data_IF_501533274454
#
_entry.id   IF_501533274454
#
_cell.length_a   1.000
_cell.length_b   1.000
_cell.length_c   1.000
_cell.angle_alpha   90.00
_cell.angle_beta   90.00
_cell.angle_gamma   90.00
#
_symmetry.space_group_name_H-M   'P 1'
#
loop_
_entity.id
_entity.type
_entity.pdbx_description
1 polymer ?
#
# COMPACT_ATOMS: atom_id res chain seq x y z
N UNK A 1 27.80 26.93 -15.17
CA UNK A 1 27.18 25.98 -14.41
C UNK A 1 25.75 26.06 -13.61
N UNK A 2 25.11 25.44 -13.94
CA UNK A 2 23.55 25.14 -13.33
C UNK A 2 24.18 24.81 -12.03
N UNK A 3 23.66 25.54 -10.90
CA UNK A 3 23.85 25.07 -9.59
C UNK A 3 22.83 24.63 -8.97
N UNK A 4 22.77 22.94 -8.84
CA UNK A 4 22.20 22.05 -8.69
C UNK A 4 21.84 22.79 -7.11
N UNK A 5 20.55 22.45 -6.55
CA UNK A 5 20.37 22.55 -4.98
C UNK A 5 19.29 21.69 -4.82
N UNK A 6 19.40 21.19 -3.16
CA UNK A 6 18.75 20.35 -2.35
C UNK A 6 17.50 20.81 -2.30
N UNK A 7 16.39 20.23 -2.39
CA UNK A 7 14.66 20.52 -1.47
C UNK A 7 14.56 19.34 -1.14
N UNK A 8 13.93 19.91 0.41
CA UNK A 8 13.65 19.12 0.96
C UNK A 8 11.49 18.73 0.33
N UNK A 9 11.16 17.29 -0.26
CA UNK A 9 10.43 17.29 -0.90
C UNK A 9 8.80 17.25 0.94
N UNK A 10 7.76 17.84 0.28
CA UNK A 10 6.74 18.05 1.13
C UNK A 10 5.43 17.05 0.03
N UNK A 11 4.58 16.29 0.84
CA UNK A 11 3.78 15.71 -0.07
C UNK A 11 3.64 14.52 -0.34
N UNK A 12 5.08 13.90 -0.14
CA UNK A 12 5.20 12.38 -0.18
C UNK A 12 4.44 11.56 -0.13
N UNK A 13 4.14 10.60 -1.05
CA UNK A 13 2.71 9.66 -1.09
C UNK A 13 3.49 8.39 -1.19
N UNK A 14 2.48 6.95 -1.18
CA UNK A 14 2.45 5.60 -1.27
C UNK A 14 3.94 5.12 -0.99
N UNK A 15 4.20 5.81 0.31
CA UNK A 15 5.58 5.29 1.07
C UNK A 15 5.90 3.70 1.41
N UNK A 16 6.78 2.96 0.77
CA UNK A 16 6.85 1.59 1.65
C UNK A 16 8.59 1.40 2.08
N UNK A 17 8.42 0.75 3.16
CA UNK A 17 9.87 0.07 3.25
C UNK A 17 10.17 -1.28 2.53
N UNK A 18 11.49 -0.98 2.01
CA UNK A 18 11.95 -2.72 1.58
C UNK A 18 11.91 -3.57 2.23
N UNK A 19 11.72 -4.96 1.88
CA UNK A 19 12.21 -6.06 3.11
C UNK A 19 12.59 -5.88 3.94
N UNK A 20 14.10 -5.68 3.86
CA UNK A 20 15.10 -5.78 4.59
C UNK A 20 15.43 -4.42 5.14
N UNK A 21 14.66 -3.36 5.45
CA UNK A 21 14.19 -2.07 6.20
C UNK A 21 15.35 -1.22 5.64
N UNK A 22 16.12 -1.54 4.58
CA UNK A 22 17.39 -0.48 4.11
C UNK A 22 16.94 0.99 3.25
N UNK A 23 15.74 0.72 2.83
CA UNK A 23 15.00 1.54 1.84
C UNK A 23 13.50 2.42 1.94
N UNK A 24 13.34 2.84 1.40
CA UNK A 24 12.22 3.49 1.34
C UNK A 24 11.79 4.17 -0.21
N UNK A 25 10.78 3.00 -0.83
CA UNK A 25 10.10 3.84 -1.95
C UNK A 25 9.19 5.25 -1.70
N UNK A 26 8.54 6.11 -2.46
CA UNK A 26 8.20 7.08 -2.30
C UNK A 26 7.21 7.71 -3.69
N UNK A 27 5.96 8.53 -3.58
CA UNK A 27 5.77 9.06 -4.94
C UNK A 27 5.75 9.98 -4.60
N UNK A 28 6.46 11.22 -5.63
CA UNK A 28 6.47 12.61 -5.46
C UNK A 28 6.55 13.25 -6.36
N UNK A 29 5.54 14.42 -6.82
CA UNK A 29 4.94 14.78 -7.92
C UNK A 29 4.80 13.89 -9.76
N UNK A 30 4.19 12.98 -9.51
CA UNK A 30 3.77 12.18 -10.19
C UNK A 30 5.08 10.83 -10.55
N UNK A 31 6.19 10.98 -10.08
CA UNK A 31 7.49 10.06 -10.27
C UNK A 31 7.50 9.31 -8.81
N UNK A 32 8.49 7.66 -8.92
CA UNK A 32 8.78 7.15 -8.03
C UNK A 32 9.94 7.53 -7.77
N UNK A 33 10.58 7.42 -6.36
CA UNK A 33 11.48 7.79 -5.34
C UNK A 33 11.80 6.91 -4.55
N UNK A 34 13.28 6.69 -4.43
CA UNK A 34 14.32 5.72 -3.94
C UNK A 34 15.15 6.61 -2.51
N UNK A 35 14.90 6.36 -1.47
CA UNK A 35 15.77 6.46 -0.71
C UNK A 35 16.50 5.87 0.74
N UNK A 36 17.68 6.13 1.47
CA UNK A 36 17.95 4.98 2.39
C UNK A 36 17.02 5.49 3.61
N UNK A 37 16.48 4.60 4.40
CA UNK A 37 15.76 4.43 5.33
C UNK A 37 16.20 5.30 6.69
N UNK A 38 17.10 5.40 6.79
CA UNK A 38 18.14 6.48 7.49
C UNK A 38 17.61 7.98 7.20
N UNK A 39 17.73 8.42 5.74
CA UNK A 39 17.54 9.71 5.12
C UNK A 39 18.59 9.86 4.58
N UNK A 40 18.60 10.65 3.56
CA UNK A 40 19.96 11.26 2.72
C UNK A 40 18.98 11.59 1.35
N UNK A 41 19.62 11.61 0.10
CA UNK A 41 19.53 11.99 -0.92
C UNK A 41 18.62 10.79 -1.75
N UNK A 42 17.40 11.44 -2.22
CA UNK A 42 16.44 10.34 -2.64
C UNK A 42 16.90 10.18 -3.88
N UNK A 43 16.72 9.06 -4.78
CA UNK A 43 17.19 8.99 -6.29
C UNK A 43 15.93 8.60 -7.16
N UNK A 44 15.64 9.12 -8.33
CA UNK A 44 14.13 9.22 -8.85
C UNK A 44 14.35 7.66 -9.76
N UNK A 45 13.39 6.64 -9.64
CA UNK A 45 13.22 5.75 -10.29
C UNK A 45 12.72 5.65 -11.60
N UNK A 46 11.82 7.12 -11.86
CA UNK A 46 10.67 6.92 -12.84
C UNK A 46 10.93 8.64 -13.54
N UNK A 47 11.18 8.47 -15.20
CA UNK A 47 11.52 9.92 -15.81
C UNK A 47 10.29 10.12 -16.30
N UNK A 48 9.20 9.35 -16.86
CA UNK A 48 8.46 9.30 -17.68
C UNK A 48 7.21 10.38 -16.93
N UNK A 49 6.82 11.19 -18.67
CA UNK A 49 5.39 12.80 -18.69
C UNK A 49 4.37 11.90 -17.57
N UNK A 50 3.81 11.02 -17.58
CA UNK A 50 2.91 9.57 -17.16
C UNK A 50 3.08 10.43 -15.58
N UNK A 51 1.83 9.70 -14.91
CA UNK A 51 2.10 9.66 -13.76
C UNK A 51 1.97 8.04 -12.92
N UNK A 52 2.93 8.24 -11.71
CA UNK A 52 3.22 6.70 -11.59
C UNK A 52 2.89 6.78 -9.76
N UNK A 53 2.18 5.76 -9.36
CA UNK A 53 1.48 5.40 -8.50
C UNK A 53 1.71 4.18 -7.47
N UNK A 54 1.19 4.32 -6.27
CA UNK A 54 1.42 2.60 -5.85
C UNK A 54 2.70 1.58 -5.64
N UNK A 55 3.73 2.07 -5.50
CA UNK A 55 5.08 1.38 -5.36
C UNK A 55 5.34 -0.01 -4.80
N UNK A 56 5.28 -1.13 -5.14
CA UNK A 56 5.08 -2.64 -3.99
C UNK A 56 6.51 -2.92 -4.20
N UNK A 57 7.23 -3.34 -3.45
CA UNK A 57 8.68 -4.08 -3.57
C UNK A 57 8.18 -5.34 -3.70
N UNK A 58 8.98 -6.47 -4.35
CA UNK A 58 9.19 -7.96 -4.77
C UNK A 58 9.60 -8.38 -2.96
N UNK A 59 9.23 -9.72 -3.02
CA UNK A 59 9.58 -9.99 -1.92
C UNK A 59 11.28 -10.32 -1.60
N UNK A 60 11.71 -9.87 -2.14
CA UNK A 60 13.43 -10.08 -2.56
C UNK A 60 14.34 -9.00 -2.39
N UNK A 61 13.34 -7.82 -2.60
CA UNK A 61 13.69 -6.38 -2.36
C UNK A 61 14.04 -6.13 -4.19
N UNK A 62 14.56 -7.09 -5.04
CA UNK A 62 15.08 -6.79 -6.18
C UNK A 62 14.04 -5.95 -7.37
N UNK A 63 13.01 -5.82 -7.39
CA UNK A 63 11.65 -5.63 -7.91
C UNK A 63 10.81 -4.71 -7.51
N UNK A 64 10.32 -3.57 -8.46
CA UNK A 64 9.16 -2.70 -7.97
C UNK A 64 7.94 -3.05 -8.96
N UNK A 65 6.99 -3.43 -8.47
CA UNK A 65 5.87 -3.10 -9.31
C UNK A 65 4.68 -2.14 -9.07
N UNK A 66 4.42 -1.45 -10.10
CA UNK A 66 3.70 0.21 -9.60
C UNK A 66 2.16 0.16 -10.38
N UNK A 67 1.27 1.02 -10.48
CA UNK A 67 0.99 1.60 -11.59
C UNK A 67 1.40 2.81 -12.26
N UNK A 68 0.73 2.82 -13.66
CA UNK A 68 1.37 4.09 -14.39
C UNK A 68 0.17 4.48 -15.11
N UNK A 69 -0.36 5.42 -15.44
CA UNK A 69 -1.16 6.01 -16.40
C UNK A 69 -0.84 6.41 -18.09
N UNK A 70 0.78 5.95 -18.47
CA UNK A 70 1.19 6.35 -19.67
C UNK A 70 0.91 5.16 -20.92
N UNK A 71 0.13 4.71 -20.67
CA UNK A 71 -1.03 4.49 -21.77
C UNK A 71 -2.56 4.52 -21.72
N UNK A 72 -3.14 5.59 -20.80
CA UNK A 72 -4.19 6.31 -20.81
C UNK A 72 -5.01 6.05 -19.63
N UNK A 73 -4.87 4.81 -19.39
CA UNK A 73 -5.11 4.66 -17.78
C UNK A 73 -4.18 3.94 -16.77
N UNK A 74 -4.15 3.74 -15.33
CA UNK A 74 -3.52 2.83 -14.52
C UNK A 74 -3.34 1.51 -15.31
N UNK A 75 -2.24 1.07 -15.87
CA UNK A 75 -1.96 -0.39 -15.80
C UNK A 75 -0.73 -0.79 -14.88
N UNK A 76 -0.40 -1.69 -14.75
CA UNK A 76 0.38 -2.35 -14.03
C UNK A 76 1.34 -2.76 -14.68
N UNK A 77 2.72 -1.99 -14.13
CA UNK A 77 4.43 -1.91 -14.44
C UNK A 77 5.02 -2.78 -13.29
N UNK A 78 6.23 -3.29 -14.21
CA UNK A 78 7.68 -4.02 -12.99
C UNK A 78 9.19 -3.82 -13.32
N UNK A 79 9.27 -2.74 -12.70
CA UNK A 79 10.95 -2.31 -12.79
C UNK A 79 11.88 -3.22 -12.07
N UNK A 80 13.34 -3.21 -12.29
CA UNK A 80 13.96 -3.39 -11.33
C UNK A 80 14.42 -1.94 -10.18
N UNK A 81 14.80 -2.52 -8.99
CA UNK A 81 14.76 -1.92 -7.64
C UNK A 81 15.40 -0.80 -7.64
N UNK A 82 16.57 -0.60 -8.30
CA UNK A 82 17.50 0.33 -8.92
C UNK A 82 17.10 0.69 -10.07
N UNK A 83 15.98 1.24 -10.20
CA UNK A 83 15.38 1.69 -11.86
C UNK A 83 15.99 0.91 -12.83
N UNK A 84 15.74 1.48 -13.97
CA UNK A 84 15.56 1.30 -15.17
C UNK A 84 14.71 1.05 -16.20
N UNK A 85 14.57 -0.06 -17.18
CA UNK A 85 13.35 -0.32 -18.05
C UNK A 85 12.08 -0.76 -17.44
N UNK A 86 10.91 -0.18 -17.28
CA UNK A 86 9.88 -0.55 -16.98
C UNK A 86 8.95 -1.59 -17.92
N UNK A 87 8.58 -2.68 -17.70
CA UNK A 87 7.38 -3.43 -18.41
C UNK A 87 6.33 -3.52 -18.14
N UNK A 88 5.13 -3.20 -18.78
CA UNK A 88 4.22 -3.34 -18.57
C UNK A 88 3.39 -4.97 -18.34
N UNK A 89 2.62 -5.17 -17.08
CA UNK A 89 2.35 -6.76 -17.02
C UNK A 89 0.78 -6.37 -17.46
N UNK A 90 0.02 -5.49 -17.44
CA UNK A 90 -1.76 -5.77 -17.51
C UNK A 90 -1.93 -4.66 -18.70
N UNK A 91 -2.93 -4.55 -19.13
CA UNK A 91 -3.56 -4.11 -20.72
C UNK A 91 -5.23 -3.66 -20.67
N UNK A 92 -5.73 -3.85 -19.49
CA UNK A 92 -7.16 -3.64 -19.42
C UNK A 92 -7.19 -2.09 -19.55
N UNK A 93 -8.62 -1.96 -19.49
CA UNK A 93 -9.07 -0.37 -20.07
C UNK A 93 -9.56 0.42 -18.61
N UNK A 94 -9.74 -0.53 -17.76
CA UNK A 94 -9.99 0.03 -16.23
C UNK A 94 -8.55 0.20 -15.34
N UNK A 95 -8.50 1.16 -14.62
CA UNK A 95 -7.62 1.18 -13.76
C UNK A 95 -7.15 0.05 -12.72
N UNK A 96 -5.99 0.43 -12.73
CA UNK A 96 -4.94 -0.89 -11.56
C UNK A 96 -4.40 -0.67 -11.05
N UNK A 97 -4.58 -0.86 -9.50
CA UNK A 97 -3.83 -0.81 -8.55
C UNK A 97 -2.88 -2.03 -7.65
N UNK A 98 -2.06 -1.62 -8.16
CA UNK A 98 -0.83 -2.93 -7.04
C UNK A 98 -1.24 -3.09 -5.60
N UNK A 99 -1.13 -3.70 -4.85
CA UNK A 99 -1.19 -4.65 -3.60
C UNK A 99 -0.01 -4.77 -2.83
N UNK A 100 0.07 -6.14 -3.52
CA UNK A 100 1.48 -6.77 -2.50
C UNK A 100 1.80 -8.25 -3.92
N UNK A 101 3.24 -8.87 -3.70
CA UNK A 101 3.69 -9.47 -4.37
C UNK A 101 3.09 -10.79 -3.53
N UNK A 102 2.96 -11.72 -4.18
CA UNK A 102 2.77 -13.57 -3.51
C UNK A 102 4.08 -13.64 -2.87
N UNK A 103 3.92 -14.21 -1.70
CA UNK A 103 5.62 -14.79 -0.80
C UNK A 103 6.68 -15.22 -1.83
N UNK A 104 6.25 -16.03 -2.56
CA UNK A 104 6.90 -16.69 -3.50
C UNK A 104 7.37 -16.09 -4.63
N UNK A 105 7.36 -14.65 -4.97
CA UNK A 105 7.52 -13.54 -5.70
C UNK A 105 6.89 -13.84 -6.83
N UNK A 106 6.13 -14.48 -7.52
CA UNK A 106 5.38 -14.97 -8.62
C UNK A 106 4.07 -14.36 -9.39
N UNK A 107 3.76 -13.65 -8.20
CA UNK A 107 2.75 -12.97 -8.78
C UNK A 107 2.46 -11.69 -8.18
N UNK A 108 1.86 -10.43 -9.03
CA UNK A 108 1.23 -9.13 -8.63
C UNK A 108 0.01 -9.16 -8.29
N UNK A 109 -0.83 -8.95 -7.07
CA UNK A 109 -2.10 -8.89 -6.42
C UNK A 109 -2.65 -7.61 -6.85
N UNK A 110 -3.39 -6.73 -7.10
CA UNK A 110 -3.59 -5.80 -7.58
C UNK A 110 -5.49 -5.42 -7.63
N UNK A 111 -6.07 -4.12 -6.97
CA UNK A 111 -7.22 -4.74 -7.30
C UNK A 111 -7.45 -3.29 -8.55
N UNK A 112 -8.60 -3.96 -9.13
CA UNK A 112 -9.76 -2.96 -10.28
C UNK A 112 -10.91 -3.14 -10.25
N UNK A 113 -11.76 -1.78 -11.15
CA UNK A 113 -12.89 -2.19 -10.95
C UNK A 113 -13.25 -2.64 -12.82
N UNK A 114 -13.31 -3.97 -13.02
CA UNK A 114 -13.20 -4.77 -13.85
C UNK A 114 -14.86 -5.71 -14.49
N UNK A 115 -15.11 -4.96 -15.86
CA UNK A 115 -16.43 -4.94 -16.09
C UNK A 115 -17.01 -6.70 -15.96
N UNK A 116 -17.78 -7.16 -14.82
CA UNK A 116 -18.52 -8.26 -15.46
C UNK A 116 -19.23 -8.39 -16.73
N UNK A 117 -19.36 -9.47 -17.84
CA UNK A 117 -20.26 -9.39 -18.35
C UNK A 117 -21.84 -8.84 -18.59
N UNK A 118 -22.30 -8.10 -19.51
CA UNK A 118 -23.82 -7.41 -18.81
C UNK A 118 -24.77 -8.39 -18.47
N UNK A 119 -24.72 -9.74 -18.78
CA UNK A 119 -25.70 -10.92 -18.15
C UNK A 119 -25.59 -11.03 -16.74
N UNK A 120 -24.19 -10.64 -16.03
CA UNK A 120 -23.95 -10.46 -14.37
C UNK A 120 -23.92 -9.22 -13.75
N UNK A 121 -24.09 -8.30 -14.89
CA UNK A 121 -23.50 -6.91 -14.28
C UNK A 121 -24.69 -6.65 -13.32
N UNK A 122 -24.76 -6.94 -11.99
CA UNK A 122 -25.88 -6.52 -10.61
C UNK A 122 -25.32 -4.54 -10.22
N UNK A 123 -24.34 -4.12 -10.47
CA UNK A 123 -24.06 -2.73 -9.93
C UNK A 123 -23.87 -1.90 -10.95
N UNK A 124 -23.76 -0.82 -10.45
CA UNK A 124 -22.96 0.56 -11.43
C UNK A 124 -21.60 0.03 -11.52
N UNK A 125 -21.02 0.07 -12.98
CA UNK A 125 -19.37 0.10 -12.94
C UNK A 125 -18.85 1.18 -12.27
N UNK A 126 -17.25 0.51 -11.97
CA UNK A 126 -16.61 1.78 -10.96
C UNK A 126 -16.81 1.73 -9.57
N UNK A 127 -17.98 1.40 -9.13
CA UNK A 127 -18.17 1.40 -7.48
C UNK A 127 -17.58 1.00 -6.67
N UNK A 128 -17.42 -0.74 -7.00
CA UNK A 128 -16.52 -1.43 -6.30
C UNK A 128 -14.98 -2.06 -7.10
N UNK A 129 -14.05 -2.64 -6.53
CA UNK A 129 -13.33 -2.89 -7.12
C UNK A 129 -12.99 -4.65 -6.88
N UNK A 130 -12.84 -5.34 -7.46
CA UNK A 130 -12.53 -6.77 -7.57
C UNK A 130 -10.88 -6.81 -7.46
N UNK A 131 -10.78 -8.54 -6.74
CA UNK A 131 -8.91 -8.52 -6.44
C UNK A 131 -8.59 -9.70 -7.58
N UNK A 132 -7.42 -9.16 -8.37
CA UNK A 132 -6.97 -9.83 -9.31
C UNK A 132 -5.64 -10.27 -9.22
N UNK A 133 -4.93 -10.75 -9.97
CA UNK A 133 -3.42 -11.47 -9.87
C UNK A 133 -2.92 -11.52 -11.10
N UNK A 134 -1.60 -11.24 -11.66
CA UNK A 134 -1.13 -11.62 -12.84
C UNK A 134 0.53 -11.97 -12.67
N UNK A 135 0.85 -12.98 -13.23
CA UNK A 135 2.11 -13.01 -13.29
C UNK A 135 3.05 -12.67 -13.49
N UNK A 136 4.07 -12.18 -12.50
CA UNK A 136 5.50 -11.18 -12.55
C UNK A 136 6.23 -11.80 -13.79
N UNK A 137 6.05 -13.00 -14.62
CA UNK A 137 6.37 -13.54 -15.90
C UNK A 137 6.07 -12.27 -17.13
N UNK A 138 4.79 -12.06 -16.87
CA UNK A 138 3.59 -11.54 -17.92
C UNK A 138 2.43 -12.77 -18.19
N UNK A 139 1.63 -12.09 -18.74
CA UNK A 139 0.72 -13.67 -19.08
C UNK A 139 -0.97 -12.96 -18.80
N UNK A 140 -1.51 -13.97 -18.75
CA UNK A 140 -2.95 -13.71 -18.41
C UNK A 140 -3.52 -13.30 -16.95
N UNK A 141 -4.34 -12.49 -16.85
CA UNK A 141 -4.79 -11.89 -15.62
C UNK A 141 -5.69 -12.66 -15.10
N UNK A 142 -5.86 -13.21 -13.46
CA UNK A 142 -6.75 -13.92 -13.13
C UNK A 142 -7.42 -13.41 -11.79
N UNK A 143 -8.97 -13.54 -12.15
CA UNK A 143 -9.74 -12.99 -10.58
C UNK A 143 -9.52 -13.84 -9.60
N UNK A 144 -8.97 -13.00 -8.40
CA UNK A 144 -8.77 -13.94 -7.39
C UNK A 144 -10.30 -13.95 -6.26
N UNK A 145 -11.46 -13.06 -6.50
CA UNK A 145 -11.86 -12.23 -5.25
C UNK A 145 -12.65 -11.62 -6.09
N UNK A 146 -14.31 -11.81 -6.12
CA UNK A 146 -15.29 -10.57 -6.82
C UNK A 146 -15.66 -9.67 -5.55
N UNK A 147 -14.84 -9.86 -4.74
CA UNK A 147 -15.37 -8.63 -3.18
C UNK A 147 -14.42 -7.93 -3.50
N UNK A 148 -14.67 -6.96 -2.83
CA UNK A 148 -13.84 -5.22 -2.73
C UNK A 148 -12.95 -5.98 -1.88
N UNK A 149 -11.17 -6.31 -2.06
CA UNK A 149 -10.43 -6.34 -1.41
C UNK A 149 -9.35 -5.30 -2.03
N UNK A 150 -8.97 -4.82 -0.77
CA UNK A 150 -7.87 -3.51 -1.21
C UNK A 150 -6.68 -3.73 -0.12
N UNK A 151 -5.28 -3.16 -0.60
CA UNK A 151 -4.05 -3.35 0.34
C UNK A 151 -3.58 -4.77 0.57
N UNK A 152 -4.09 -5.39 0.12
CA UNK A 152 -3.53 -6.74 0.37
C UNK A 152 -2.02 -7.08 1.24
N UNK A 153 -1.62 -7.89 2.23
CA UNK A 153 -0.85 -8.10 2.65
C UNK A 153 -0.46 -9.21 3.10
N UNK A 154 0.22 -10.45 2.41
CA UNK A 154 0.13 -11.82 2.62
C UNK A 154 1.11 -11.88 4.19
N UNK A 155 0.32 -13.17 4.39
CA UNK A 155 1.54 -14.11 5.73
C UNK A 155 2.62 -14.46 4.63
N UNK A 156 3.35 -14.75 5.44
CA UNK A 156 4.88 -15.31 4.95
C UNK A 156 4.93 -16.52 4.38
N UNK A 157 3.88 -18.04 4.62
CA UNK A 157 3.35 -18.97 4.38
C UNK A 157 2.21 -19.07 2.80
N UNK A 158 2.05 -17.58 2.61
CA UNK A 158 0.71 -17.34 1.13
C UNK A 158 -0.45 -18.09 1.57
N UNK A 159 -0.86 -18.80 2.81
CA UNK A 159 -2.04 -19.31 2.72
C UNK A 159 -2.92 -18.39 3.17
N UNK A 160 -2.64 -17.09 4.04
CA UNK A 160 -3.58 -15.96 4.66
C UNK A 160 -3.15 -14.86 3.68
N UNK A 161 -4.24 -13.62 3.62
CA UNK A 161 -4.03 -12.45 3.32
C UNK A 161 -4.60 -11.90 4.44
N UNK A 162 -4.26 -10.54 4.70
CA UNK A 162 -5.21 -9.30 5.54
C UNK A 162 -5.61 -8.74 3.77
N UNK A 163 -6.88 -7.95 4.25
CA UNK A 163 -7.20 -6.96 3.18
C UNK A 163 -8.44 -6.04 4.00
N UNK A 164 -8.45 -4.66 3.42
CA UNK A 164 -9.48 -3.61 3.87
C UNK A 164 -10.30 -3.85 3.09
N UNK A 165 -11.44 -3.67 3.42
CA UNK A 165 -12.73 -3.93 2.56
C UNK A 165 -13.10 -2.47 1.70
N UNK A 166 -14.32 -2.22 0.98
CA UNK A 166 -14.74 -1.29 0.53
C UNK A 166 -16.08 -1.30 0.36
N UNK A 167 -17.13 -0.71 0.88
CA UNK A 167 -18.13 -0.32 1.01
C UNK A 167 -18.87 0.48 0.50
N UNK A 168 -18.57 1.63 -0.30
CA UNK A 168 -18.58 2.50 -1.03
C UNK A 168 -17.89 3.33 -1.34
N UNK A 169 -18.28 5.00 -1.70
CA UNK A 169 -17.40 5.91 -1.97
C UNK A 169 -17.08 6.51 -0.35
N UNK A 170 -16.19 6.87 -0.28
CA UNK A 170 -15.33 7.54 0.63
C UNK A 170 -13.92 8.01 0.64
N UNK A 171 -13.63 9.82 0.65
CA UNK A 171 -12.75 10.13 0.59
C UNK A 171 -11.58 9.97 1.14
N UNK A 172 -10.62 9.26 0.62
CA UNK A 172 -9.60 8.89 1.65
C UNK A 172 -8.15 10.12 1.98
N UNK A 173 -8.85 11.40 1.63
CA UNK A 173 -8.13 12.29 1.75
C UNK A 173 -9.17 13.18 3.39
N UNK A 174 -9.87 12.49 3.61
CA UNK A 174 -11.11 13.74 4.56
C UNK A 174 -9.78 13.23 5.83
N UNK A 175 -10.04 14.33 6.65
CA UNK A 175 -8.93 14.52 8.26
C UNK A 175 -9.82 13.94 9.55
N UNK A 176 -11.01 14.55 10.04
CA UNK A 176 -11.49 15.01 10.68
C UNK A 176 -13.15 14.63 11.04
N UNK A 177 -13.46 13.71 9.60
CA UNK A 177 -14.83 13.78 9.85
C UNK A 177 -15.10 11.56 10.05
N UNK A 178 -16.25 11.38 10.81
CA UNK A 178 -16.34 10.34 10.60
C UNK A 178 -17.48 9.61 9.69
N UNK A 179 -16.91 8.95 8.54
CA UNK A 179 -17.84 8.40 7.66
C UNK A 179 -18.70 7.08 8.05
N UNK A 180 -20.62 7.23 7.63
CA UNK A 180 -20.78 5.53 7.76
C UNK A 180 -20.68 4.84 6.75
N UNK A 181 -20.22 5.02 5.85
CA UNK A 181 -19.05 3.67 5.06
C UNK A 181 -17.76 3.60 5.37
N UNK A 182 -17.67 2.75 6.34
CA UNK A 182 -16.37 2.88 6.82
C UNK A 182 -15.62 1.32 6.41
N UNK A 183 -14.47 1.43 6.04
CA UNK A 183 -13.51 -0.09 5.88
C UNK A 183 -13.45 -1.03 7.18
N UNK A 184 -13.32 -1.95 6.92
CA UNK A 184 -12.95 -2.95 8.09
C UNK A 184 -12.02 -4.02 7.79
N UNK A 185 -11.13 -4.16 8.68
CA UNK A 185 -9.69 -5.67 8.33
C UNK A 185 -9.89 -6.75 8.19
N UNK A 186 -10.32 -7.44 7.14
CA UNK A 186 -10.82 -9.03 7.02
C UNK A 186 -9.19 -9.75 7.18
N UNK A 187 -9.11 -10.75 6.89
CA UNK A 187 -8.40 -12.14 6.99
C UNK A 187 -8.95 -13.00 5.85
N UNK A 188 -8.34 -13.47 5.00
CA UNK A 188 -8.67 -14.40 4.15
C UNK A 188 -7.87 -15.93 4.23
N UNK A 189 -8.55 -16.83 3.86
CA UNK A 189 -7.70 -17.99 4.26
C UNK A 189 -7.84 -18.81 2.62
N UNK A 190 -6.48 -18.66 1.84
CA UNK A 190 -7.17 -19.04 0.11
C UNK A 190 -6.97 -20.33 0.35
N UNK A 191 -6.83 -21.66 1.07
CA UNK A 191 -7.00 -22.68 1.21
C UNK A 191 -8.66 -23.28 1.58
N UNK A 192 -8.88 -22.55 2.22
CA UNK A 192 -10.80 -22.95 2.70
C UNK A 192 -11.77 -21.92 2.16
N UNK A 193 -11.30 -20.59 1.40
CA UNK A 193 -11.87 -19.23 1.23
C UNK A 193 -12.37 -18.44 2.44
N UNK A 194 -12.18 -18.88 3.58
CA UNK A 194 -12.60 -18.40 4.52
C UNK A 194 -12.62 -16.85 4.84
N UNK A 195 -13.17 -15.80 4.67
CA UNK A 195 -13.14 -14.56 5.44
C UNK A 195 -13.88 -14.57 6.65
N UNK A 196 -12.77 -13.24 7.08
CA UNK A 196 -12.86 -13.35 8.71
C UNK A 196 -12.63 -11.83 9.46
N UNK A 197 -13.76 -11.43 9.24
CA UNK A 197 -13.98 -9.82 9.72
C UNK A 197 -13.27 -9.58 11.46
N UNK A 198 -12.03 -8.93 11.58
CA UNK A 198 -11.24 -8.66 12.42
C UNK A 198 -11.87 -7.41 13.07
N UNK A 199 -12.09 -6.26 12.82
CA UNK A 199 -12.25 -5.16 13.38
C UNK A 199 -13.66 -4.58 13.96
N UNK A 200 -14.59 -5.36 12.44
CA UNK A 200 -16.15 -5.02 13.13
C UNK A 200 -16.75 -4.00 13.67
N UNK A 201 -16.27 -2.52 13.27
CA UNK A 201 -16.49 -1.77 14.63
C UNK A 201 -17.39 -0.32 13.81
N UNK A 202 -17.53 0.40 14.68
CA UNK A 202 -18.01 2.06 13.82
C UNK A 202 -16.62 2.68 13.82
N UNK A 203 -16.16 3.64 12.66
CA UNK A 203 -15.13 3.94 12.61
C UNK A 203 -14.40 3.09 11.36
N UNK A 204 -13.36 3.98 10.91
CA UNK A 204 -12.42 3.17 10.15
C UNK A 204 -11.09 2.51 10.79
N UNK A 205 -11.32 0.95 9.74
CA UNK A 205 -10.01 0.73 9.90
C UNK A 205 -9.38 0.35 9.06
N UNK A 206 -8.16 0.30 8.48
CA UNK A 206 -7.32 0.28 6.82
C UNK A 206 -6.24 -0.21 7.28
N UNK A 207 -5.45 -0.21 5.80
CA UNK A 207 -3.95 -0.35 5.44
C UNK A 207 -3.35 -1.11 6.69
N UNK A 208 -4.08 -2.77 6.47
CA UNK A 208 -3.41 -3.84 7.19
C UNK A 208 -1.77 -4.01 6.84
N UNK A 209 -1.33 -4.01 7.81
CA UNK A 209 -0.09 -5.12 7.49
C UNK A 209 0.10 -6.24 8.95
N UNK A 210 1.04 -7.39 8.14
CA UNK A 210 1.32 -8.36 9.22
C UNK A 210 2.48 -8.04 10.34
N UNK A 211 2.81 -7.81 11.05
CA UNK A 211 4.39 -8.04 12.26
C UNK A 211 4.80 -9.54 11.56
N UNK A 212 6.59 -8.99 11.79
CA UNK A 212 7.06 -9.86 10.41
C UNK A 212 6.69 -11.55 11.43
N UNK A 213 6.77 -11.79 13.01
CA UNK A 213 6.16 -12.85 12.97
C UNK A 213 5.10 -14.02 12.99
N UNK A 214 3.72 -13.08 11.71
CA UNK A 214 2.69 -13.13 11.99
C UNK A 214 1.64 -13.31 13.08
N UNK A 215 2.01 -12.64 13.96
CA UNK A 215 1.25 -12.91 15.27
C UNK A 215 0.82 -11.79 15.38
N UNK A 216 1.04 -10.59 14.96
CA UNK A 216 0.15 -9.65 15.14
C UNK A 216 -0.09 -8.91 14.11
N UNK A 217 -0.97 -7.84 14.18
CA UNK A 217 -1.50 -6.83 12.87
C UNK A 217 -1.13 -5.51 13.32
N UNK A 218 -0.33 -4.59 12.00
CA UNK A 218 -0.45 -3.28 12.27
C UNK A 218 -1.78 -2.84 11.47
N UNK A 219 -2.16 -1.39 11.81
CA UNK A 219 -3.13 -0.91 10.80
C UNK A 219 -3.49 0.46 11.39
N UNK A 220 -4.13 1.10 10.25
CA UNK A 220 -4.55 2.01 10.46
C UNK A 220 -5.93 2.47 11.02
N UNK A 221 -6.36 3.55 11.64
CA UNK A 221 -7.56 3.48 12.53
C UNK A 221 -8.01 4.82 13.01
N UNK A 222 -9.27 5.11 12.90
CA UNK A 222 -9.54 6.46 13.47
C UNK A 222 -10.56 6.69 15.14
N UNK A 223 -9.89 5.41 15.42
CA UNK A 223 -11.06 5.31 16.71
C UNK A 223 -11.02 6.29 17.99
N UNK A 224 -10.05 6.66 18.08
CA UNK A 224 -9.93 7.83 19.21
C UNK A 224 -10.11 8.93 18.92
N UNK A 225 -11.51 9.28 17.68
CA UNK A 225 -11.76 10.73 17.43
C UNK A 225 -11.45 12.02 16.93
N UNK A 226 -9.98 11.56 15.93
CA UNK A 226 -9.19 12.70 15.81
C UNK A 226 -8.89 12.31 13.99
N UNK A 227 -8.20 11.44 14.39
CA UNK A 227 -7.17 11.57 13.25
C UNK A 227 -6.67 9.82 13.17
N UNK A 228 -6.34 9.24 11.68
CA UNK A 228 -6.13 8.12 12.15
C UNK A 228 -4.58 8.00 12.31
N UNK A 229 -3.97 6.74 13.27
CA UNK A 229 -2.93 6.54 13.90
C UNK A 229 -2.68 5.05 13.69
N UNK A 230 -1.44 4.82 13.95
CA UNK A 230 -0.88 2.88 13.98
C UNK A 230 -1.82 2.85 15.12
N UNK A 231 -2.11 1.25 15.10
CA UNK A 231 -2.40 0.70 16.09
C UNK A 231 -1.86 -0.82 15.85
N UNK A 232 -2.31 -1.61 16.67
CA UNK A 232 -1.97 -3.06 16.79
C UNK A 232 -2.65 -3.72 17.48
N UNK A 233 -2.83 -5.13 17.16
CA UNK A 233 -4.01 -6.14 17.92
C UNK A 233 -2.92 -7.51 17.50
N UNK A 234 -2.68 -8.65 18.31
CA UNK A 234 -2.61 -9.90 18.32
C UNK A 234 -3.73 -10.60 17.56
N UNK A 235 -3.26 -11.46 16.78
CA UNK A 235 -3.91 -11.72 15.40
C UNK A 235 -5.27 -12.49 16.32
N UNK A 236 -4.34 -13.47 17.07
CA UNK A 236 -5.59 -14.30 18.01
C UNK A 236 -6.61 -14.07 18.85
N UNK A 237 -6.17 -12.65 18.77
CA UNK A 237 -7.05 -11.95 19.66
C UNK A 237 -7.65 -10.39 19.45
N UNK A 238 -8.25 -10.52 18.31
CA UNK A 238 -8.33 -8.96 17.51
C UNK A 238 -9.01 -7.72 18.35
N UNK A 239 -9.82 -7.90 19.07
CA UNK A 239 -10.31 -7.26 20.56
C UNK A 239 -9.18 -6.75 21.05
N UNK A 240 -8.18 -6.89 21.55
CA UNK A 240 -6.94 -6.80 22.45
C UNK A 240 -6.18 -5.79 21.62
N UNK A 241 -6.42 -4.31 20.99
CA UNK A 241 -6.37 -3.30 20.20
C UNK A 241 -5.45 -2.15 20.77
N UNK A 242 -4.42 -2.02 20.57
CA UNK A 242 -3.31 -0.93 21.59
C UNK A 242 -3.18 0.09 20.46
N UNK A 243 -2.85 1.38 20.64
CA UNK A 243 -2.17 2.42 20.20
C UNK A 243 -0.76 2.56 19.80
N UNK A 244 -0.27 2.28 18.99
CA UNK A 244 1.43 2.55 18.61
C UNK A 244 1.87 4.04 18.32
N UNK A 245 1.00 4.85 17.68
CA UNK A 245 1.39 6.40 17.34
C UNK A 245 0.49 7.03 18.18
N UNK A 246 0.22 8.22 18.24
CA UNK A 246 -0.64 9.49 19.55
C UNK A 246 -0.64 9.85 18.50
N UNK A 247 -0.33 10.33 17.31
CA UNK A 247 -0.26 12.08 16.80
C UNK A 247 -1.88 12.71 16.98
N UNK A 248 -2.13 13.82 17.06
CA UNK A 248 -3.54 14.34 16.94
C UNK A 248 -3.60 15.72 15.74
N UNK A 249 -2.50 15.79 14.96
CA UNK A 249 -3.11 17.14 13.81
C UNK A 249 -3.27 17.04 12.86
N UNK A 250 -2.61 15.64 12.34
CA UNK A 250 -2.63 15.02 10.73
C UNK A 250 -2.92 13.33 10.89
N UNK A 251 -3.73 13.07 9.89
CA UNK A 251 -3.45 11.75 9.71
C UNK A 251 -2.30 10.83 9.37
N UNK A 252 -2.05 10.05 10.28
CA UNK A 252 -1.18 8.85 9.25
C UNK A 252 -1.43 8.19 8.37
N UNK A 253 -0.82 7.91 7.18
CA UNK A 253 -0.57 7.11 5.93
C UNK A 253 0.13 6.35 5.14
N UNK A 254 0.02 5.55 4.90
CA UNK A 254 0.89 4.61 3.71
C UNK A 254 1.34 3.86 4.15
N UNK A 255 0.90 3.16 5.32
CA UNK A 255 1.56 1.81 6.47
C UNK A 255 2.24 1.00 5.44
N UNK A 256 3.45 0.78 6.15
CA UNK A 256 4.45 -0.38 5.64
C UNK A 256 5.12 -1.23 6.77
N UNK A 257 6.01 -2.67 6.46
CA UNK A 257 6.86 -2.61 7.60
C UNK A 257 7.45 -3.85 6.97
N UNK A 258 8.83 -3.87 7.18
CA UNK A 258 9.97 -4.61 6.61
C UNK A 258 10.23 -5.76 7.81
N UNK A 259 10.83 -6.68 7.01
CA UNK A 259 10.88 -8.14 7.82
C UNK A 259 11.90 -8.10 8.94
N UNK A 260 12.17 -6.76 9.17
CA UNK A 260 12.75 -6.71 10.67
C UNK A 260 11.80 -5.94 11.56
N UNK A 261 10.53 -5.76 11.16
CA UNK A 261 9.93 -4.92 12.04
C UNK A 261 9.64 -3.81 12.32
N UNK A 262 10.58 -2.94 11.76
CA UNK A 262 10.42 -1.69 11.21
C UNK A 262 9.02 -0.55 10.35
N UNK A 263 8.14 0.16 11.14
CA UNK A 263 7.34 0.45 10.92
C UNK A 263 7.42 1.70 9.45
N UNK A 264 7.18 2.03 8.70
CA UNK A 264 6.96 3.02 7.79
C UNK A 264 5.92 3.55 7.29
N UNK A 265 5.76 5.00 7.08
CA UNK A 265 4.50 5.79 7.06
C UNK A 265 4.63 7.66 6.25
N UNK A 266 3.50 7.91 5.97
CA UNK A 266 3.46 9.06 6.30
C UNK A 266 2.90 9.77 7.08
N UNK A 267 3.30 11.23 7.82
CA UNK A 267 2.76 12.17 8.65
C UNK A 267 3.09 13.65 8.60
N UNK A 268 2.20 14.33 7.85
CA UNK A 268 2.40 15.41 7.25
C UNK A 268 2.80 15.68 6.64
N UNK A 269 2.83 14.76 5.35
CA UNK A 269 3.70 15.15 4.04
C UNK A 269 4.70 14.62 3.78
N UNK A 270 5.31 13.94 5.37
CA UNK A 270 6.87 13.35 5.43
C UNK A 270 6.69 11.97 5.71
N UNK A 271 7.88 11.21 5.96
CA UNK A 271 8.20 9.78 5.91
C UNK A 271 8.65 9.63 7.15
N UNK A 272 8.59 8.73 7.91
CA UNK A 272 8.97 8.29 9.01
C UNK A 272 8.76 6.91 9.01
N UNK A 273 10.00 6.63 10.31
CA UNK A 273 10.11 5.07 10.37
C UNK A 273 9.93 4.67 12.06
N UNK A 274 9.94 3.67 12.51
CA UNK A 274 9.68 3.93 13.90
C UNK A 274 9.85 1.72 14.15
N UNK A 275 10.85 1.96 14.87
CA UNK A 275 10.92 0.79 15.32
C UNK A 275 10.09 0.29 16.45
N UNK A 276 10.22 -1.15 16.74
CA UNK A 276 9.35 -1.45 17.91
C UNK A 276 9.53 -1.41 19.37
N UNK A 277 8.77 -0.58 19.84
CA UNK A 277 8.66 0.23 21.53
C UNK A 277 9.57 1.46 20.77
N UNK A 278 10.11 1.95 19.88
CA UNK A 278 10.31 2.99 19.61
C UNK A 278 9.46 4.38 19.33
N UNK A 279 10.22 5.34 19.42
CA UNK A 279 9.24 6.46 19.36
C UNK A 279 9.65 6.81 17.89
N UNK A 280 8.38 7.48 16.93
CA UNK A 280 8.64 7.88 15.70
C UNK A 280 10.16 8.73 15.15
N UNK A 281 10.79 8.09 14.14
CA UNK A 281 11.44 9.17 13.54
C UNK A 281 11.35 9.24 12.27
N UNK A 282 11.54 10.75 12.26
CA UNK A 282 11.08 11.50 10.58
C UNK A 282 12.26 11.12 10.04
N UNK A 283 12.25 10.79 8.80
CA UNK A 283 13.02 10.68 7.64
C UNK A 283 13.61 12.02 6.96
N UNK A 284 14.81 11.95 7.15
CA UNK A 284 14.99 13.35 6.22
C UNK A 284 15.24 13.18 4.65
N UNK A 285 14.62 13.69 3.73
CA UNK A 285 14.68 13.29 2.39
C UNK A 285 15.21 14.56 1.56
N UNK A 286 16.36 14.73 0.67
CA UNK A 286 16.72 15.43 -0.08
C UNK A 286 16.36 15.29 -1.34
N UNK A 287 16.21 16.35 -2.16
CA UNK A 287 16.09 15.97 -3.83
C UNK A 287 16.70 16.65 -4.36
N UNK A 288 17.77 16.23 -5.40
CA UNK A 288 19.10 17.35 -6.36
C UNK A 288 18.46 17.47 -7.16
N UNK A 289 17.62 18.60 -7.52
CA UNK A 289 17.73 19.24 -9.04
C UNK A 289 18.64 20.16 -9.99
N UNK A 290 18.56 19.41 -11.13
CA UNK A 290 19.24 20.69 -11.70
C UNK A 290 18.85 21.43 -12.74
#
# INVERSE_FOLDING_TARGET
ALSSYAITPLWMRDARISPDGSEIVFCYKGDIYKVPAQGGTAVQLTTQTSYEANPVWSPDGKQIAFASDRNGNFDLFIMPADGGAARRLTYHSASEIPSAFTPDGKYVFFSASIQDPASSALFPTGAMTELYKVPVAGGRTEQVLGTPAELVCFDKTGKNFLYQDRKGFEDEWRKHHTSSITRDIWLYNTQTGKHTNLTNRGGEDRNPVYAPDGNAVYFLSERDGGSFNVYTFPLNTPQEVKAVTTFKTHPVRFLSVSDKGTLCYTYDGELYTQKSGARPEKVKVELVRD
#
